data_IF_091950659249
#
_entry.id   IF_091950659249
#
_cell.length_a   1.000
_cell.length_b   1.000
_cell.length_c   1.000
_cell.angle_alpha   90.00
_cell.angle_beta   90.00
_cell.angle_gamma   90.00
#
_symmetry.space_group_name_H-M   'P 1'
#
loop_
_entity.id
_entity.type
_entity.pdbx_description
1 polymer ?
#
# COMPACT_ATOMS: atom_id res chain seq x y z
N UNK A 1 0.01 1.85 36.86
CA UNK A 1 0.74 2.05 35.74
C UNK A 1 0.88 0.52 34.55
N UNK A 2 1.01 -0.46 34.72
CA UNK A 2 0.86 -1.28 34.23
C UNK A 2 -0.24 -2.43 33.84
N UNK A 3 -1.20 -1.99 34.58
CA UNK A 3 -2.27 -2.29 34.66
C UNK A 3 -4.12 -1.37 33.40
N UNK A 4 -3.21 -0.61 33.80
CA UNK A 4 -3.49 0.39 33.16
C UNK A 4 -3.70 0.87 31.65
N UNK A 5 -2.60 0.50 31.10
CA UNK A 5 -2.21 0.01 29.40
C UNK A 5 -2.68 -1.30 29.16
N UNK A 6 -3.46 -1.77 30.17
CA UNK A 6 -4.14 -3.55 29.72
C UNK A 6 -5.34 -3.14 28.76
N UNK A 7 -5.27 -4.04 27.49
CA UNK A 7 -6.41 -4.07 26.54
C UNK A 7 -7.64 -4.49 27.31
N UNK A 8 -8.84 -4.00 27.51
CA UNK A 8 -9.78 -4.46 28.13
C UNK A 8 -10.90 -4.78 27.18
N UNK A 9 -10.99 -4.00 25.87
CA UNK A 9 -12.23 -4.22 24.69
C UNK A 9 -11.23 -4.11 23.37
N UNK A 10 -11.71 -4.51 22.36
CA UNK A 10 -11.62 -4.36 20.57
C UNK A 10 -12.99 -4.17 20.75
N UNK A 11 -13.49 -3.41 19.39
CA UNK A 11 -14.76 -3.11 18.85
C UNK A 11 -14.34 -3.06 17.69
N UNK A 12 -15.23 -3.86 16.45
CA UNK A 12 -15.39 -3.23 15.12
C UNK A 12 -16.57 -2.60 14.60
N UNK A 13 -16.43 -1.38 13.66
CA UNK A 13 -17.35 -0.35 12.99
C UNK A 13 -16.86 -0.82 11.32
N UNK A 14 -18.08 -1.24 10.31
CA UNK A 14 -17.90 -1.33 9.36
C UNK A 14 -18.50 0.13 8.58
N UNK A 15 -17.30 0.45 7.48
CA UNK A 15 -17.20 2.16 6.69
C UNK A 15 -17.49 1.94 5.89
N UNK A 16 -18.47 2.36 4.84
CA UNK A 16 -18.19 2.62 3.31
C UNK A 16 -18.45 4.15 2.89
N UNK A 17 -17.55 4.58 1.80
CA UNK A 17 -17.29 5.72 1.30
C UNK A 17 -17.24 5.77 -0.20
N UNK A 18 -18.47 6.32 -0.74
CA UNK A 18 -18.05 6.11 -2.22
C UNK A 18 -17.42 7.28 -3.33
N UNK A 19 -17.05 6.53 -3.99
CA UNK A 19 -16.14 7.07 -4.73
C UNK A 19 -16.49 7.68 -5.65
N UNK A 20 -15.63 9.03 -6.68
CA UNK A 20 -16.09 9.96 -7.91
C UNK A 20 -16.35 9.77 -8.72
N UNK A 21 -15.44 8.61 -9.13
CA UNK A 21 -15.31 7.45 -9.99
C UNK A 21 -15.14 5.90 -9.98
N UNK A 22 -15.42 4.90 -10.30
CA UNK A 22 -15.34 4.08 -10.32
C UNK A 22 -13.94 3.62 -10.76
N UNK A 23 -13.11 2.88 -9.43
CA UNK A 23 -11.43 2.52 -9.69
C UNK A 23 -11.64 1.14 -10.24
N UNK A 24 -10.80 0.51 -11.29
CA UNK A 24 -10.62 -0.24 -12.59
C UNK A 24 -9.47 -0.86 -12.51
N UNK A 25 -8.99 -2.11 -12.23
CA UNK A 25 -7.88 -2.46 -12.30
C UNK A 25 -7.98 -3.84 -13.03
N UNK A 26 -7.09 -4.73 -13.88
CA UNK A 26 -6.99 -5.88 -14.09
C UNK A 26 -7.80 -7.29 -13.16
N UNK A 27 -7.36 -6.66 -12.15
CA UNK A 27 -8.16 -7.48 -10.70
C UNK A 27 -9.31 -7.48 -10.94
N UNK A 28 -10.12 -6.26 -10.37
CA UNK A 28 -11.36 -5.79 -10.45
C UNK A 28 -11.93 -4.52 -10.77
N UNK A 29 -13.09 -3.94 -10.26
CA UNK A 29 -13.37 -2.67 -9.74
C UNK A 29 -14.12 -2.51 -8.58
N UNK A 30 -13.60 -1.02 -8.45
CA UNK A 30 -14.05 -1.14 -6.89
C UNK A 30 -15.12 0.79 -6.89
N UNK A 31 -16.14 0.42 -6.44
CA UNK A 31 -17.38 1.66 -6.14
C UNK A 31 -17.13 2.89 -5.28
N UNK A 32 -16.99 2.10 -4.15
CA UNK A 32 -16.41 2.60 -3.00
C UNK A 32 -15.42 2.05 -1.99
N UNK A 33 -15.23 2.84 -0.95
CA UNK A 33 -14.23 2.29 -0.15
C UNK A 33 -14.75 1.34 0.96
N UNK A 34 -14.94 0.23 1.40
CA UNK A 34 -15.19 -0.82 2.48
C UNK A 34 -14.40 -1.65 3.28
N UNK A 35 -14.11 -0.66 4.04
CA UNK A 35 -13.51 -0.54 5.48
C UNK A 35 -13.72 -1.56 6.67
N UNK A 36 -13.00 -2.22 7.58
CA UNK A 36 -13.80 -2.14 9.32
C UNK A 36 -12.69 -0.98 9.77
N UNK A 37 -13.34 -0.61 10.79
CA UNK A 37 -12.68 0.43 11.43
C UNK A 37 -12.38 -0.37 13.14
N UNK A 38 -11.27 -0.29 13.58
CA UNK A 38 -11.04 -1.22 14.91
C UNK A 38 -10.86 -0.21 15.87
N UNK A 39 -11.36 -0.11 17.07
CA UNK A 39 -11.20 0.66 18.30
C UNK A 39 -10.50 -0.73 19.16
N UNK A 40 -9.45 -0.11 19.31
CA UNK A 40 -8.50 -0.67 20.77
C UNK A 40 -8.75 0.01 22.25
N UNK A 41 -9.74 -0.38 23.12
CA UNK A 41 -9.67 0.39 24.48
C UNK A 41 -8.59 -0.39 25.61
N UNK A 42 -8.06 0.63 26.13
CA UNK A 42 -7.36 0.17 27.31
C UNK A 42 -7.93 0.18 28.93
N UNK A 43 -7.97 -0.04 30.00
CA UNK A 43 -8.28 -0.30 31.45
C UNK A 43 -8.47 1.13 31.60
N UNK A 44 -7.45 2.19 31.33
CA UNK A 44 -7.37 3.73 31.60
C UNK A 44 -8.28 4.67 30.72
N UNK A 45 -9.29 4.00 29.52
CA UNK A 45 -10.17 4.50 29.18
C UNK A 45 -9.44 5.13 27.76
N UNK A 46 -8.13 5.15 27.87
CA UNK A 46 -7.48 5.44 26.29
C UNK A 46 -7.95 4.72 25.16
N UNK A 47 -7.82 5.29 23.97
CA UNK A 47 -8.57 4.38 22.90
C UNK A 47 -7.96 4.77 21.49
N UNK A 48 -7.26 3.77 21.12
CA UNK A 48 -6.42 3.27 19.41
C UNK A 48 -7.84 3.02 18.93
N UNK A 49 -7.33 3.71 17.66
CA UNK A 49 -8.05 3.42 16.46
C UNK A 49 -7.25 3.11 15.39
N UNK A 50 -7.43 2.21 14.64
CA UNK A 50 -6.95 1.46 13.07
C UNK A 50 -8.50 1.04 12.49
N UNK A 51 -7.64 1.24 10.70
CA UNK A 51 -8.87 0.60 10.18
C UNK A 51 -7.98 0.07 9.08
N UNK A 52 -9.30 -1.28 8.42
CA UNK A 52 -8.73 -2.08 7.65
C UNK A 52 -9.60 -2.32 6.14
N UNK A 53 -8.81 -2.53 5.06
CA UNK A 53 -9.93 -2.36 3.67
C UNK A 53 -9.37 -3.80 3.11
N UNK A 54 -10.44 -5.05 3.14
CA UNK A 54 -10.11 -6.34 2.39
C UNK A 54 -10.03 -6.11 1.01
N UNK A 55 -9.73 -7.10 0.01
CA UNK A 55 -9.21 -7.15 -1.09
C UNK A 55 -9.57 -8.71 -1.57
N UNK A 56 -10.57 -9.32 -1.96
CA UNK A 56 -10.62 -10.75 -2.22
C UNK A 56 -9.66 -10.92 -3.52
N UNK A 57 -9.16 -9.96 -4.29
CA UNK A 57 -7.93 -10.84 -5.00
C UNK A 57 -6.36 -10.77 -4.72
N UNK A 58 -6.81 -9.69 -4.12
CA UNK A 58 -4.82 -9.58 -3.22
C UNK A 58 -4.71 -9.99 -2.20
N UNK A 59 -5.64 -10.25 -1.10
CA UNK A 59 -5.52 -10.58 0.41
C UNK A 59 -6.26 -12.01 0.39
N UNK A 60 -7.36 -12.32 -0.22
CA UNK A 60 -8.46 -12.90 0.11
C UNK A 60 -9.48 -13.06 0.94
N UNK A 61 -9.74 -11.73 1.64
CA UNK A 61 -10.53 -10.93 2.51
C UNK A 61 -11.87 -10.70 1.99
N UNK A 62 -12.94 -10.73 2.75
CA UNK A 62 -13.74 -9.66 2.71
C UNK A 62 -14.32 -8.97 4.02
N UNK A 63 -14.83 -8.30 3.80
CA UNK A 63 -15.74 -7.36 5.27
C UNK A 63 -16.07 -8.38 6.45
N UNK A 64 -16.83 -9.93 5.81
CA UNK A 64 -17.41 -10.48 6.89
C UNK A 64 -15.90 -11.18 7.85
N UNK A 65 -15.19 -11.93 6.72
CA UNK A 65 -13.76 -12.29 7.04
C UNK A 65 -13.14 -11.79 8.24
N UNK A 66 -13.00 -10.41 7.81
CA UNK A 66 -12.32 -9.21 8.34
C UNK A 66 -13.34 -9.30 9.63
N UNK A 67 -14.39 -9.05 10.03
CA UNK A 67 -15.11 -9.00 11.36
C UNK A 67 -14.83 -10.16 12.29
N UNK A 68 -15.06 -11.13 11.47
CA UNK A 68 -15.27 -12.35 12.46
C UNK A 68 -13.11 -13.03 12.90
N UNK A 69 -12.58 -12.58 12.11
CA UNK A 69 -11.14 -13.06 12.45
C UNK A 69 -10.87 -11.80 13.65
N UNK A 70 -11.41 -10.32 13.84
CA UNK A 70 -10.80 -9.25 14.44
C UNK A 70 -11.78 -9.55 15.89
N UNK A 71 -12.18 -9.78 15.90
CA UNK A 71 -13.80 -10.39 16.60
C UNK A 71 -14.16 -11.46 17.45
N UNK A 72 -13.69 -12.95 16.82
CA UNK A 72 -13.97 -13.91 17.48
C UNK A 72 -12.34 -14.88 17.56
N UNK A 73 -11.23 -14.48 16.86
CA UNK A 73 -10.34 -14.39 17.02
C UNK A 73 -8.83 -14.18 17.40
N UNK A 74 -8.58 -12.42 16.83
CA UNK A 74 -7.57 -11.57 17.82
C UNK A 74 -8.16 -10.66 19.15
N UNK A 75 -9.02 -10.62 19.17
CA UNK A 75 -9.93 -9.60 20.11
C UNK A 75 -9.84 -10.78 21.65
N UNK A 76 -10.11 -12.02 21.44
CA UNK A 76 -9.95 -12.83 22.53
C UNK A 76 -8.78 -13.01 23.29
N UNK A 77 -7.57 -13.02 22.40
CA UNK A 77 -6.08 -13.51 22.37
C UNK A 77 -5.38 -12.35 23.15
N UNK A 78 -6.09 -11.28 22.38
CA UNK A 78 -5.53 -9.71 22.85
C UNK A 78 -5.41 -9.04 24.19
N UNK A 79 -7.04 -9.18 24.35
CA UNK A 79 -7.57 -8.53 25.55
C UNK A 79 -6.98 -9.42 26.67
N UNK A 80 -6.93 -8.22 27.75
CA UNK A 80 -5.69 -8.98 28.95
C UNK A 80 -4.51 -8.63 28.76
N UNK A 81 -4.03 -8.16 27.66
CA UNK A 81 -2.40 -8.46 27.39
C UNK A 81 -2.25 -6.70 27.65
N UNK A 82 -0.76 -6.50 27.85
CA UNK A 82 0.00 -5.00 28.11
C UNK A 82 0.19 -4.43 27.25
N UNK A 83 0.35 -3.02 26.50
CA UNK A 83 0.69 -2.27 26.41
C UNK A 83 2.48 -2.09 26.58
N UNK A 84 2.44 -2.41 28.18
CA UNK A 84 3.51 -2.37 28.63
C UNK A 84 4.49 -3.33 27.83
N UNK A 85 4.35 -4.24 27.60
CA UNK A 85 5.05 -4.98 26.63
C UNK A 85 5.02 -5.31 24.86
N UNK A 86 5.00 -4.35 24.53
CA UNK A 86 5.32 -3.97 22.87
C UNK A 86 5.23 -5.61 22.11
N UNK A 87 6.61 -5.43 22.12
CA UNK A 87 7.52 -6.44 21.16
C UNK A 87 6.63 -8.00 21.51
N UNK A 88 6.33 -8.66 23.06
CA UNK A 88 5.34 -10.07 23.09
C UNK A 88 3.90 -9.43 22.36
N UNK A 89 2.99 -8.50 22.60
CA UNK A 89 1.85 -7.90 22.14
C UNK A 89 1.63 -8.11 20.77
N UNK A 90 2.50 -7.86 19.73
CA UNK A 90 2.78 -7.48 18.54
C UNK A 90 3.03 -8.64 18.03
N UNK A 91 3.47 -9.94 18.48
CA UNK A 91 4.29 -11.07 18.09
C UNK A 91 3.04 -11.95 18.64
N UNK A 92 2.31 -11.71 19.51
CA UNK A 92 0.73 -12.21 19.47
C UNK A 92 -0.10 -12.14 18.57
N UNK A 93 -0.11 -10.84 18.41
CA UNK A 93 -1.17 -10.58 17.03
C UNK A 93 -0.87 -10.67 15.54
N UNK A 94 0.18 -11.21 15.54
CA UNK A 94 1.20 -11.30 14.05
C UNK A 94 1.17 -13.18 14.22
N UNK A 95 1.15 -13.66 15.03
CA UNK A 95 1.08 -15.33 15.07
C UNK A 95 -0.11 -15.70 15.24
N UNK A 96 -1.40 -15.30 15.49
CA UNK A 96 -2.90 -15.77 16.13
C UNK A 96 -3.60 -16.10 15.03
N UNK A 97 -2.95 -16.19 13.92
CA UNK A 97 -3.97 -16.80 12.24
C UNK A 97 -2.72 -16.30 11.58
N UNK A 98 -2.82 -17.38 10.55
CA UNK A 98 -2.15 -17.34 9.32
C UNK A 98 -2.66 -16.38 8.22
N UNK A 99 -2.06 -15.81 7.45
CA UNK A 99 -2.30 -15.05 6.85
C UNK A 99 -2.76 -13.47 7.45
N UNK A 100 -4.53 -13.09 7.13
CA UNK A 100 -5.38 -12.20 7.61
C UNK A 100 -4.78 -10.78 7.72
N UNK A 101 -4.07 -10.28 6.47
CA UNK A 101 -2.79 -9.39 6.56
C UNK A 101 -3.80 -7.52 7.23
N UNK A 102 -4.79 -7.77 6.46
CA UNK A 102 -5.86 -7.02 6.76
C UNK A 102 -6.49 -6.77 8.26
N UNK A 103 -7.41 -7.60 8.75
CA UNK A 103 -7.32 -7.82 10.23
C UNK A 103 -6.38 -7.19 10.80
N UNK A 104 -5.08 -8.37 10.63
CA UNK A 104 -4.02 -7.92 12.00
C UNK A 104 -3.63 -6.32 11.35
N UNK A 105 -3.94 -5.62 10.35
CA UNK A 105 -3.06 -3.85 10.31
C UNK A 105 -4.22 -2.96 11.04
N UNK A 106 -5.58 -3.59 10.75
CA UNK A 106 -6.35 -2.68 11.93
C UNK A 106 -6.22 -2.25 13.34
N UNK A 107 -5.43 -3.53 13.78
CA UNK A 107 -5.19 -4.18 15.27
C UNK A 107 -3.93 -3.59 15.41
N UNK A 108 -3.14 -3.71 14.73
CA UNK A 108 -1.62 -3.17 14.57
C UNK A 108 -1.84 -1.86 14.49
N UNK A 109 -2.52 -0.96 13.55
CA UNK A 109 -3.11 0.52 13.45
C UNK A 109 -2.86 0.86 14.64
N UNK A 110 -4.12 0.11 15.33
CA UNK A 110 -5.11 1.40 16.46
C UNK A 110 -4.31 0.93 17.55
N UNK A 111 -2.81 -0.18 17.84
CA UNK A 111 -1.67 -0.30 19.02
C UNK A 111 -0.98 1.03 18.60
N UNK A 112 -0.30 0.92 17.68
CA UNK A 112 0.83 2.46 17.00
C UNK A 112 -0.02 3.68 17.40
N UNK A 113 -1.56 3.77 17.30
CA UNK A 113 -2.48 4.96 17.69
C UNK A 113 -2.08 5.11 19.17
N UNK A 114 -2.58 3.95 19.89
CA UNK A 114 -2.25 4.54 21.56
C UNK A 114 -0.79 4.40 22.25
N UNK A 115 0.00 4.12 21.35
CA UNK A 115 1.98 3.95 21.58
C UNK A 115 1.77 5.76 21.74
N UNK A 116 1.55 6.42 20.10
CA UNK A 116 1.67 7.38 20.02
C UNK A 116 0.76 8.58 21.34
N UNK A 117 -0.48 7.77 21.75
CA UNK A 117 -0.94 8.96 22.73
C UNK A 117 0.00 8.63 23.87
N UNK A 118 0.29 7.69 24.43
CA UNK A 118 0.87 7.20 25.71
C UNK A 118 2.60 7.95 25.81
N UNK A 119 3.17 8.28 24.41
CA UNK A 119 4.00 8.85 24.66
C UNK A 119 4.27 10.24 24.40
N UNK A 120 2.78 10.72 23.87
CA UNK A 120 2.67 12.24 23.65
C UNK A 120 3.24 12.50 22.37
N UNK A 121 3.87 12.07 21.29
CA UNK A 121 4.38 12.15 19.83
C UNK A 121 3.11 11.46 18.64
N UNK A 122 3.57 12.12 17.46
CA UNK A 122 3.12 11.67 16.42
C UNK A 122 3.35 10.37 15.87
N UNK A 123 2.94 9.69 14.96
CA UNK A 123 3.40 8.05 14.53
C UNK A 123 4.61 8.25 14.15
N UNK A 124 4.90 9.47 13.51
CA UNK A 124 5.73 9.36 12.05
C UNK A 124 7.30 9.50 13.67
N UNK A 125 7.31 10.27 14.18
CA UNK A 125 8.68 10.67 14.72
C UNK A 125 8.41 9.54 15.94
N UNK A 126 7.48 8.95 16.44
CA UNK A 126 7.34 7.28 17.11
C UNK A 126 8.55 6.03 16.41
N UNK A 127 7.58 6.27 14.68
CA UNK A 127 8.70 5.51 14.07
C UNK A 127 10.31 6.37 13.65
N UNK A 128 10.43 6.92 14.10
CA UNK A 128 11.44 7.62 14.06
C UNK A 128 12.09 8.65 12.68
N UNK A 129 10.80 9.48 12.07
CA UNK A 129 10.34 10.19 11.39
C UNK A 129 11.79 11.12 10.63
N UNK A 130 12.49 11.04 9.45
CA UNK A 130 13.10 11.64 8.80
C UNK A 130 12.24 12.88 8.09
N UNK A 131 11.23 12.62 6.83
CA UNK A 131 10.46 13.30 6.15
C UNK A 131 9.73 13.86 6.81
N UNK A 132 8.89 15.34 6.13
CA UNK A 132 7.89 15.73 6.89
C UNK A 132 6.88 15.31 5.87
N UNK A 133 7.43 15.28 4.61
CA UNK A 133 5.95 14.66 3.49
C UNK A 133 6.57 14.20 2.32
N UNK A 134 5.89 13.42 1.62
CA UNK A 134 6.17 12.82 0.22
C UNK A 134 4.71 13.37 -0.73
N UNK A 135 4.71 13.00 -1.94
CA UNK A 135 4.27 13.22 -3.23
C UNK A 135 3.36 12.32 -3.51
N UNK A 136 2.76 11.92 -3.64
CA UNK A 136 1.62 10.85 -4.07
C UNK A 136 1.57 10.89 -5.19
N UNK A 137 1.57 10.07 -6.17
CA UNK A 137 0.94 9.18 -7.51
C UNK A 137 -0.25 9.65 -7.62
N UNK A 138 -1.06 9.19 -8.99
CA UNK A 138 -2.15 9.02 -8.93
C UNK A 138 -2.80 8.28 -10.39
N UNK A 139 -3.30 7.01 -9.36
CA UNK A 139 -3.68 5.77 -10.68
C UNK A 139 -4.75 6.21 -11.65
N UNK A 140 -3.93 6.13 -12.73
CA UNK A 140 -5.42 6.10 -14.30
C UNK A 140 -5.25 4.61 -14.04
N UNK A 141 -6.86 4.71 -14.32
CA UNK A 141 -7.30 3.19 -14.50
C UNK A 141 -7.51 2.70 -15.58
N UNK A 142 -8.03 1.31 -16.30
CA UNK A 142 -8.03 0.61 -17.10
C UNK A 142 -8.75 1.27 -17.80
N UNK A 143 -9.11 1.20 -18.80
CA UNK A 143 -9.61 2.26 -19.59
C UNK A 143 -9.94 2.12 -20.94
N UNK A 144 -10.54 3.07 -22.22
CA UNK A 144 -9.88 2.93 -23.43
C UNK A 144 -8.84 4.05 -23.59
N UNK A 145 -7.99 3.87 -24.43
CA UNK A 145 -6.47 4.57 -24.77
C UNK A 145 -7.05 6.33 -24.48
N UNK A 146 -7.85 6.89 -25.28
CA UNK A 146 -8.43 8.29 -25.23
C UNK A 146 -9.06 8.39 -23.72
N UNK A 147 -9.75 7.69 -23.05
CA UNK A 147 -10.15 8.41 -21.99
C UNK A 147 -9.36 8.27 -20.56
N UNK A 148 -8.07 7.15 -21.06
CA UNK A 148 -7.36 7.20 -20.25
C UNK A 148 -6.33 8.46 -20.02
N UNK A 149 -6.22 8.84 -21.60
CA UNK A 149 -5.07 10.19 -21.49
C UNK A 149 -6.01 11.56 -21.23
N UNK A 150 -7.31 11.21 -21.12
CA UNK A 150 -8.37 13.00 -20.83
C UNK A 150 -8.19 12.17 -19.62
N UNK A 151 -7.80 11.67 -18.60
CA UNK A 151 -8.34 11.21 -16.83
C UNK A 151 -6.66 11.85 -17.04
N UNK A 152 -5.39 11.16 -17.70
CA UNK A 152 -4.15 11.77 -17.48
C UNK A 152 -3.64 13.39 -17.63
N UNK A 153 -4.24 14.23 -18.64
CA UNK A 153 -4.47 15.44 -18.63
C UNK A 153 -4.87 16.33 -17.23
N UNK A 154 -5.95 15.37 -16.97
CA UNK A 154 -6.80 16.27 -15.87
C UNK A 154 -6.09 16.13 -14.33
N UNK A 155 -5.56 14.64 -14.09
CA UNK A 155 -4.72 14.58 -12.72
C UNK A 155 -3.57 15.80 -13.24
N UNK A 156 -2.92 15.95 -14.18
CA UNK A 156 -1.56 16.78 -14.03
C UNK A 156 -2.05 18.02 -14.16
N UNK A 157 -2.94 18.48 -14.54
CA UNK A 157 -3.78 19.72 -13.99
C UNK A 157 -4.22 20.06 -12.91
N UNK A 158 -4.27 19.07 -11.64
CA UNK A 158 -4.14 18.72 -10.36
C UNK A 158 -3.47 19.20 -9.75
N UNK A 159 -2.23 19.34 -10.22
CA UNK A 159 -0.90 19.05 -9.60
C UNK A 159 0.01 18.40 -9.55
N UNK A 160 -0.45 16.95 -9.67
CA UNK A 160 0.48 15.40 -9.76
C UNK A 160 1.54 15.26 -10.65
N UNK A 161 2.35 15.06 -10.70
CA UNK A 161 3.77 14.88 -11.36
C UNK A 161 4.59 13.69 -11.63
N UNK A 162 4.20 12.67 -10.71
CA UNK A 162 3.53 11.50 -11.40
C UNK A 162 2.43 10.29 -11.49
N UNK A 163 2.12 9.48 -12.61
CA UNK A 163 1.41 8.73 -12.94
C UNK A 163 1.54 7.08 -13.04
N UNK A 164 0.68 6.76 -11.72
CA UNK A 164 0.70 4.97 -11.89
C UNK A 164 -0.68 4.60 -13.05
N UNK A 165 0.17 3.93 -14.24
CA UNK A 165 -0.95 3.48 -15.37
C UNK A 165 -1.23 1.93 -15.09
N UNK A 166 -2.28 2.18 -14.87
CA UNK A 166 -2.89 0.75 -14.44
C UNK A 166 -2.91 -0.33 -16.12
N UNK A 167 -2.40 -1.59 -16.48
CA UNK A 167 -2.08 -2.51 -17.62
C UNK A 167 -2.43 -3.75 -17.48
N UNK A 168 -2.48 -4.68 -18.58
CA UNK A 168 -2.65 -5.86 -18.53
C UNK A 168 -4.01 -6.42 -18.91
N UNK A 169 -5.18 -5.98 -19.36
CA UNK A 169 -6.08 -6.06 -19.55
C UNK A 169 -6.19 -6.33 -21.43
N UNK A 170 -5.27 -5.52 -22.35
CA UNK A 170 -5.56 -5.50 -23.27
C UNK A 170 -4.15 -6.38 -24.20
N UNK A 171 -3.88 -6.43 -25.42
CA UNK A 171 -2.95 -6.81 -26.29
C UNK A 171 -1.77 -5.59 -25.98
N UNK A 172 -0.71 -6.11 -25.57
CA UNK A 172 0.79 -5.85 -25.53
C UNK A 172 1.28 -4.49 -26.20
N UNK A 173 0.45 -4.64 -27.91
CA UNK A 173 0.45 -3.69 -28.74
C UNK A 173 -0.25 -2.49 -28.02
N UNK A 174 -1.54 -2.47 -27.97
CA UNK A 174 -2.70 -1.45 -27.50
C UNK A 174 -2.08 -0.42 -26.10
N UNK A 175 -1.49 -1.98 -24.65
CA UNK A 175 -1.08 -1.40 -23.28
C UNK A 175 0.10 -0.26 -23.62
N UNK A 176 1.43 -0.70 -24.52
CA UNK A 176 2.45 0.11 -25.11
C UNK A 176 1.78 1.37 -25.63
N UNK A 177 0.79 1.20 -26.35
CA UNK A 177 0.56 2.14 -27.32
C UNK A 177 -0.18 3.58 -26.45
N UNK A 178 -1.38 3.02 -25.56
CA UNK A 178 -1.77 3.41 -24.89
C UNK A 178 -0.66 4.72 -23.51
N UNK A 179 0.09 4.26 -23.37
CA UNK A 179 1.11 4.58 -22.57
C UNK A 179 2.16 5.74 -23.44
N UNK A 180 2.27 5.04 -24.78
CA UNK A 180 2.64 6.74 -25.31
C UNK A 180 2.22 7.65 -25.48
N UNK A 181 0.87 7.43 -25.36
CA UNK A 181 -0.17 8.47 -25.67
C UNK A 181 -0.34 9.35 -24.45
N UNK A 182 -0.12 8.81 -23.77
CA UNK A 182 -0.26 9.12 -22.02
C UNK A 182 0.97 9.83 -21.93
N UNK A 183 2.20 9.56 -22.09
CA UNK A 183 3.39 10.44 -22.30
C UNK A 183 3.50 11.74 -23.05
N UNK A 184 3.05 11.34 -24.55
CA UNK A 184 2.86 12.48 -25.57
C UNK A 184 2.17 13.59 -24.48
N UNK A 185 0.79 13.55 -24.26
CA UNK A 185 -0.12 13.87 -23.88
C UNK A 185 0.42 14.85 -22.36
N UNK A 186 1.04 14.26 -21.39
CA UNK A 186 1.24 14.91 -20.01
C UNK A 186 2.77 15.63 -20.20
N UNK A 187 3.40 15.30 -21.46
CA UNK A 187 4.78 15.90 -21.34
C UNK A 187 6.08 14.69 -20.64
N UNK A 188 7.20 15.44 -20.56
CA UNK A 188 8.44 14.50 -20.11
C UNK A 188 8.35 15.26 -18.60
N UNK A 189 7.80 16.30 -18.14
CA UNK A 189 8.11 16.44 -16.80
C UNK A 189 7.59 15.53 -15.44
N UNK A 190 6.44 14.70 -16.58
CA UNK A 190 5.73 13.83 -15.38
C UNK A 190 6.40 12.58 -15.82
N UNK A 191 6.48 11.75 -14.03
CA UNK A 191 7.41 10.40 -14.50
C UNK A 191 6.02 9.28 -14.16
N UNK A 192 6.15 8.35 -15.19
CA UNK A 192 4.81 7.42 -15.29
C UNK A 192 5.72 5.90 -14.47
N UNK A 193 4.63 5.65 -13.96
CA UNK A 193 4.62 4.38 -13.21
C UNK A 193 3.95 3.67 -13.70
N UNK A 194 4.10 2.31 -14.36
CA UNK A 194 3.47 1.33 -15.35
C UNK A 194 2.95 -0.04 -14.07
N UNK A 195 1.86 -0.12 -13.78
CA UNK A 195 1.69 -1.54 -12.78
C UNK A 195 0.36 -2.53 -13.41
N UNK A 196 0.87 -3.72 -13.83
CA UNK A 196 0.11 -4.83 -14.48
C UNK A 196 -0.53 -5.85 -13.45
N UNK A 197 -0.30 -5.62 -12.43
CA UNK A 197 -1.15 -6.30 -11.11
C UNK A 197 -1.16 -8.09 -11.58
N UNK A 198 0.45 -8.85 -12.65
CA UNK A 198 0.05 -9.77 -12.12
C UNK A 198 -0.16 -10.30 -14.26
N UNK A 199 -0.44 -9.32 -15.17
CA UNK A 199 -1.35 -9.74 -15.96
C UNK A 199 -0.61 -10.02 -17.27
N UNK A 200 0.50 -10.20 -17.33
CA UNK A 200 1.48 -10.34 -18.39
C UNK A 200 2.18 -11.75 -18.34
N UNK A 201 2.49 -12.47 -19.21
CA UNK A 201 2.98 -13.65 -19.41
C UNK A 201 4.24 -13.00 -19.50
N UNK A 202 5.73 -14.37 -19.00
CA UNK A 202 7.21 -14.23 -19.10
C UNK A 202 7.66 -13.50 -21.41
N UNK A 203 6.77 -13.71 -21.82
CA UNK A 203 6.91 -13.05 -23.45
C UNK A 203 6.40 -12.48 -23.59
N UNK A 204 5.19 -11.96 -23.01
CA UNK A 204 4.47 -10.86 -23.18
C UNK A 204 5.32 -9.55 -22.59
N UNK A 205 5.83 -9.59 -20.97
CA UNK A 205 6.73 -8.48 -20.08
C UNK A 205 7.84 -8.74 -21.19
N UNK A 206 8.91 -9.81 -21.62
CA UNK A 206 9.65 -9.26 -22.51
C UNK A 206 9.70 -8.50 -23.67
N UNK A 207 8.60 -8.66 -24.10
CA UNK A 207 7.97 -7.86 -25.36
C UNK A 207 7.76 -6.46 -25.36
N UNK A 208 7.40 -6.46 -24.21
CA UNK A 208 6.36 -5.17 -23.46
C UNK A 208 7.69 -4.02 -23.21
N UNK A 209 8.83 -4.66 -22.37
CA UNK A 209 9.60 -3.75 -21.97
C UNK A 209 10.74 -3.73 -22.76
N UNK A 210 10.99 -4.32 -23.54
CA UNK A 210 12.14 -3.98 -25.13
C UNK A 210 11.15 -3.30 -25.63
N UNK A 211 10.24 -2.45 -26.10
CA UNK A 211 8.64 -1.70 -26.68
C UNK A 211 8.65 -0.48 -26.07
N UNK A 212 8.97 -0.18 -24.53
CA UNK A 212 8.81 0.84 -23.55
C UNK A 212 10.64 1.14 -23.24
N UNK A 213 11.21 0.50 -23.62
CA UNK A 213 12.92 0.90 -23.32
C UNK A 213 13.09 1.04 -24.65
N UNK A 214 12.55 0.97 -25.62
CA UNK A 214 12.97 1.42 -27.04
C UNK A 214 12.21 3.34 -27.59
N UNK A 215 10.70 3.20 -26.76
CA UNK A 215 10.42 4.19 -27.00
C UNK A 215 10.88 5.58 -26.05
N UNK A 216 12.27 5.22 -25.32
CA UNK A 216 12.53 6.43 -24.30
C UNK A 216 11.92 7.10 -23.66
N UNK A 217 10.55 6.93 -22.87
CA UNK A 217 9.19 7.53 -21.82
C UNK A 217 10.27 7.79 -20.04
N UNK A 218 9.74 8.59 -19.99
CA UNK A 218 10.05 9.10 -19.00
C UNK A 218 8.96 7.85 -17.95
N UNK A 219 10.22 6.70 -17.31
CA UNK A 219 9.37 5.59 -16.98
C UNK A 219 9.93 5.58 -15.34
N UNK A 220 9.94 5.85 -14.21
CA UNK A 220 10.19 5.06 -12.67
C UNK A 220 10.75 3.93 -13.01
N UNK A 221 9.13 2.72 -13.43
CA UNK A 221 9.45 1.02 -13.31
C UNK A 221 8.27 0.75 -13.38
N UNK A 222 8.18 -0.74 -14.12
CA UNK A 222 6.90 -1.17 -13.88
C UNK A 222 6.88 -2.15 -12.96
N UNK A 223 5.38 -2.19 -12.57
CA UNK A 223 5.15 -3.15 -11.03
C UNK A 223 4.22 -4.23 -11.59
N UNK A 224 4.73 -5.37 -11.04
CA UNK A 224 4.32 -6.44 -10.74
C UNK A 224 3.73 -7.41 -11.99
N UNK A 225 4.60 -6.87 -13.19
CA UNK A 225 4.33 -7.78 -14.58
C UNK A 225 3.94 -9.35 -15.00
N UNK A 226 4.68 -9.72 -13.69
CA UNK A 226 4.00 -11.52 -13.97
C UNK A 226 3.67 -11.94 -12.58
N UNK A 227 2.93 -13.06 -12.43
CA UNK A 227 2.57 -13.86 -11.48
C UNK A 227 3.61 -13.58 -10.08
N UNK A 228 3.04 -13.40 -9.04
CA UNK A 228 3.71 -13.60 -7.83
C UNK A 228 4.59 -14.73 -7.25
N UNK A 229 4.14 -15.32 -7.65
CA UNK A 229 5.07 -17.19 -7.27
C UNK A 229 6.32 -17.37 -8.64
N UNK A 230 5.97 -16.51 -9.78
CA UNK A 230 6.96 -16.62 -10.58
C UNK A 230 8.59 -15.85 -10.30
N UNK A 231 9.02 -15.65 -9.20
CA UNK A 231 10.00 -15.18 -8.81
C UNK A 231 11.54 -15.33 -9.58
N UNK A 232 11.57 -16.29 -10.51
CA UNK A 232 13.06 -17.09 -11.06
C UNK A 232 12.62 -16.15 -12.29
N UNK A 233 11.65 -16.02 -13.16
CA UNK A 233 11.02 -15.49 -14.17
C UNK A 233 11.26 -14.24 -14.34
N UNK A 234 10.77 -13.50 -12.84
CA UNK A 234 10.87 -12.11 -12.65
C UNK A 234 12.00 -11.69 -12.25
N UNK A 235 13.20 -12.33 -11.63
CA UNK A 235 14.79 -11.85 -11.85
C UNK A 235 15.14 -11.95 -13.07
N UNK A 236 15.09 -13.01 -14.05
CA UNK A 236 15.38 -13.18 -15.62
C UNK A 236 15.19 -11.95 -16.39
N UNK A 237 13.86 -11.64 -16.18
CA UNK A 237 13.21 -10.44 -16.68
C UNK A 237 13.79 -9.65 -16.13
N UNK A 238 14.26 -9.11 -14.92
CA UNK A 238 14.87 -7.95 -14.64
C UNK A 238 15.80 -7.84 -15.19
N UNK A 239 16.80 -8.82 -15.01
CA UNK A 239 18.04 -8.89 -15.86
C UNK A 239 18.60 -8.51 -17.25
N UNK A 240 17.28 -8.98 -17.92
CA UNK A 240 17.41 -8.39 -19.54
C UNK A 240 16.73 -7.04 -19.74
N UNK A 241 16.21 -6.26 -18.54
CA UNK A 241 16.04 -5.39 -18.38
C UNK A 241 16.56 -3.86 -18.29
N UNK A 242 16.57 -2.81 -18.83
CA UNK A 242 16.90 -1.31 -18.90
C UNK A 242 15.87 -0.22 -17.62
N UNK A 243 15.09 -1.04 -18.06
CA UNK A 243 13.38 -0.35 -17.10
C UNK A 243 13.63 -1.25 -15.86
N UNK A 244 13.40 -0.27 -14.60
CA UNK A 244 13.63 -1.11 -13.31
C UNK A 244 12.03 -1.64 -12.71
N UNK A 245 12.26 -2.97 -12.46
CA UNK A 245 11.15 -3.87 -11.84
C UNK A 245 10.90 -3.94 -10.14
N UNK A 246 9.86 -3.25 -10.22
CA UNK A 246 9.09 -3.10 -8.91
C UNK A 246 8.19 -4.41 -8.35
N UNK A 247 8.44 -5.03 -7.13
CA UNK A 247 7.72 -6.37 -6.84
C UNK A 247 6.63 -5.66 -5.64
N UNK A 248 5.38 -6.17 -6.20
CA UNK A 248 3.91 -6.07 -4.94
C UNK A 248 3.43 -6.89 -4.52
N UNK A 249 3.03 -8.03 -5.36
CA UNK A 249 2.37 -9.16 -4.78
C UNK A 249 2.99 -10.14 -4.40
N UNK A 250 4.06 -10.51 -5.19
CA UNK A 250 5.54 -11.20 -4.14
C UNK A 250 5.64 -11.07 -3.17
N UNK A 251 5.63 -10.05 -2.60
CA UNK A 251 6.00 -9.87 -0.82
C UNK A 251 4.76 -9.10 0.06
N UNK A 252 4.47 -10.33 1.07
CA UNK A 252 3.46 -9.91 1.95
C UNK A 252 4.27 -10.21 3.51
N UNK A 253 5.62 -10.64 3.60
CA UNK A 253 5.92 -11.46 4.65
C UNK A 253 7.48 -10.75 4.82
N UNK A 254 8.44 -11.07 5.74
CA UNK A 254 9.52 -10.83 6.18
C UNK A 254 10.11 -11.65 5.27
N UNK A 255 9.54 -13.14 5.49
CA UNK A 255 10.10 -14.28 4.42
C UNK A 255 10.14 -14.07 3.20
N UNK A 256 9.05 -13.49 2.50
CA UNK A 256 8.73 -13.27 0.86
C UNK A 256 10.43 -12.14 0.65
N UNK A 257 10.34 -11.24 1.51
CA UNK A 257 11.38 -10.20 1.33
C UNK A 257 12.78 -11.24 1.30
N UNK A 258 12.99 -12.08 2.36
CA UNK A 258 14.32 -12.87 1.86
C UNK A 258 14.37 -13.48 0.75
N UNK A 259 13.16 -14.37 0.08
CA UNK A 259 13.22 -14.58 -1.03
C UNK A 259 13.20 -13.96 -2.16
N UNK A 260 12.88 -12.77 -2.19
CA UNK A 260 12.76 -11.58 -3.30
C UNK A 260 14.17 -11.15 -3.13
N UNK A 261 15.00 -11.24 -2.00
CA UNK A 261 16.43 -10.54 -2.13
C UNK A 261 17.36 -11.71 -2.66
N UNK A 262 16.95 -13.00 -1.80
CA UNK A 262 17.86 -14.10 -2.77
C UNK A 262 17.63 -13.87 -3.89
N UNK A 263 16.76 -14.30 -4.42
CA UNK A 263 16.26 -14.41 -6.28
C UNK A 263 17.71 -13.48 -7.09
N UNK A 264 17.08 -12.13 -6.59
CA UNK A 264 17.85 -11.18 -7.13
C UNK A 264 16.40 -10.58 -7.88
N UNK A 265 15.38 -10.63 -7.52
CA UNK A 265 14.18 -10.69 -8.85
C UNK A 265 13.63 -9.13 -8.32
N UNK A 266 14.11 -7.60 -7.63
CA UNK A 266 13.38 -6.67 -7.77
C UNK A 266 14.78 -5.43 -7.82
N UNK A 267 14.33 -4.42 -7.95
CA UNK A 267 14.87 -3.42 -8.06
C UNK A 267 14.17 -2.39 -7.02
N UNK A 268 13.16 -2.03 -6.95
CA UNK A 268 11.75 -1.69 -5.63
C UNK A 268 11.77 -2.98 -5.40
N UNK A 269 10.71 -2.37 -4.35
CA UNK A 269 9.42 -3.01 -3.43
C UNK A 269 8.28 -2.02 -3.23
N UNK A 270 7.32 -2.78 -3.12
CA UNK A 270 6.17 -1.86 -3.05
C UNK A 270 5.17 -2.61 -1.33
N UNK A 271 5.41 -1.79 -0.38
CA UNK A 271 4.94 -2.39 1.17
C UNK A 271 3.44 -1.29 1.17
N UNK A 272 2.68 -2.62 1.66
CA UNK A 272 1.55 -2.13 1.77
C UNK A 272 0.76 -2.55 2.85
N UNK A 273 0.28 -1.58 3.90
CA UNK A 273 0.16 -2.42 5.41
C UNK A 273 -1.14 -3.48 5.43
N UNK A 274 -1.87 -3.66 4.19
CA UNK A 274 -2.88 -4.52 4.58
C UNK A 274 -2.01 -5.51 3.80
N UNK A 275 -1.22 -5.94 3.38
CA UNK A 275 -0.91 -7.11 2.77
C UNK A 275 0.06 -7.38 3.80
N UNK A 276 1.25 -6.70 4.25
CA UNK A 276 1.78 -7.75 5.64
C UNK A 276 1.56 -7.25 6.82
N UNK A 277 0.24 -7.07 7.36
CA UNK A 277 -0.29 -7.26 8.59
C UNK A 277 -0.52 -5.98 9.70
N UNK A 278 0.04 -4.58 9.21
CA UNK A 278 0.47 -3.18 9.55
C UNK A 278 1.86 -2.90 10.08
N UNK A 279 1.89 -1.98 10.52
CA UNK A 279 3.54 -1.12 10.83
C UNK A 279 4.53 -2.26 11.30
N UNK A 280 4.26 -2.99 12.36
CA UNK A 280 5.41 -3.83 12.94
C UNK A 280 5.70 -4.78 11.65
N UNK A 281 5.20 -4.96 10.79
CA UNK A 281 5.91 -6.46 9.97
C UNK A 281 6.23 -5.16 8.89
N UNK A 282 5.70 -4.32 8.60
CA UNK A 282 6.34 -3.78 7.39
C UNK A 282 7.62 -2.88 7.43
N UNK A 283 7.87 -2.57 9.12
CA UNK A 283 9.25 -2.11 9.55
C UNK A 283 10.38 -3.50 9.33
N UNK A 284 10.19 -4.90 9.23
CA UNK A 284 11.09 -5.69 9.60
C UNK A 284 10.92 -6.43 7.56
N UNK A 285 10.19 -5.40 6.53
CA UNK A 285 10.42 -6.16 5.70
C UNK A 285 10.75 -5.08 4.64
N UNK A 286 10.68 -3.38 5.43
CA UNK A 286 12.00 -2.26 4.82
C UNK A 286 13.21 -2.33 5.69
N UNK A 287 13.38 -2.79 6.77
CA UNK A 287 14.80 -3.07 7.23
C UNK A 287 15.83 -4.27 6.60
N UNK A 288 15.24 -5.09 6.07
CA UNK A 288 15.38 -6.37 5.27
C UNK A 288 16.02 -5.64 3.37
N UNK A 289 15.22 -4.95 3.02
CA UNK A 289 15.51 -4.39 1.48
C UNK A 289 16.50 -3.02 1.89
N UNK A 290 16.36 -2.61 2.78
CA UNK A 290 17.03 -1.35 3.25
C UNK A 290 18.40 -2.30 2.92
N UNK A 291 18.95 -2.67 4.26
CA UNK A 291 20.09 -3.79 4.47
C UNK A 291 20.31 -4.45 2.96
N UNK A 292 19.61 -5.02 2.11
CA UNK A 292 19.89 -5.59 0.90
C UNK A 292 20.39 -4.12 -0.35
N UNK A 293 20.17 -2.72 0.02
CA UNK A 293 20.44 -1.62 -0.94
C UNK A 293 18.74 -1.85 -2.37
N UNK A 294 17.92 -2.18 -1.46
CA UNK A 294 16.52 -2.15 -2.46
C UNK A 294 15.49 -1.34 -1.86
N UNK A 295 15.70 -0.19 -2.51
CA UNK A 295 14.65 1.02 -2.02
C UNK A 295 13.12 0.49 -1.80
N UNK A 296 12.04 1.34 -1.24
CA UNK A 296 10.84 0.64 -1.35
C UNK A 296 9.61 2.05 -1.31
N UNK A 297 8.62 1.61 -1.99
CA UNK A 297 7.32 1.80 -2.21
C UNK A 297 6.21 1.52 -0.67
N UNK A 298 6.01 2.79 -0.74
CA UNK A 298 5.00 2.20 0.18
C UNK A 298 3.46 2.58 -0.63
N UNK A 299 2.53 1.92 -0.96
CA UNK A 299 0.95 1.79 -1.25
C UNK A 299 0.46 1.67 -0.73
N UNK A 300 -1.16 1.45 -1.26
CA UNK A 300 -2.22 1.37 -0.62
C UNK A 300 -2.94 0.17 -1.52
N UNK A 301 -4.17 -0.03 -1.15
CA UNK A 301 -5.12 -0.59 -1.61
C UNK A 301 -6.42 1.15 -1.55
N UNK A 302 -7.97 0.86 -2.02
CA UNK A 302 -8.48 2.05 -2.08
C UNK A 302 -8.91 1.36 -0.44
N UNK A 303 -8.69 2.51 0.43
CA UNK A 303 -8.90 2.93 2.05
C UNK A 303 -8.85 3.50 2.40
N UNK A 304 -9.46 2.95 4.10
CA UNK A 304 -9.91 4.60 4.52
C UNK A 304 -8.64 5.23 5.11
N UNK A 305 -9.57 6.79 5.49
CA UNK A 305 -7.96 7.68 5.94
C UNK A 305 -7.25 7.12 7.41
N UNK A 306 -8.00 6.62 7.97
CA UNK A 306 -7.38 5.77 9.02
C UNK A 306 -5.41 5.11 8.64
N UNK A 307 -5.82 4.23 7.76
CA UNK A 307 -4.77 3.44 7.06
C UNK A 307 -3.92 4.19 6.43
N UNK A 308 -4.63 4.98 5.20
CA UNK A 308 -3.54 5.84 4.54
C UNK A 308 -2.91 7.23 5.50
N UNK A 309 -3.33 7.38 6.69
CA UNK A 309 -2.52 7.80 7.95
C UNK A 309 -1.47 7.34 8.33
N UNK A 310 -1.87 5.66 8.73
CA UNK A 310 -1.09 5.23 9.17
C UNK A 310 0.42 4.74 8.33
N UNK A 311 0.17 4.69 6.95
CA UNK A 311 1.20 4.20 5.61
C UNK A 311 1.94 5.86 4.90
N UNK A 312 1.06 6.91 5.51
CA UNK A 312 1.99 8.16 4.94
C UNK A 312 3.27 8.06 5.98
N UNK A 313 2.33 8.13 7.64
CA UNK A 313 3.48 8.35 8.62
C UNK A 313 4.72 7.20 8.72
N UNK A 314 4.85 5.97 7.98
CA UNK A 314 5.56 5.11 7.97
C UNK A 314 6.51 5.29 7.06
N UNK A 315 6.07 5.53 5.62
CA UNK A 315 6.60 6.29 4.68
C UNK A 315 7.45 7.43 5.08
N UNK A 316 6.97 8.45 5.58
CA UNK A 316 7.27 9.29 5.85
C UNK A 316 8.78 9.45 7.11
N UNK A 317 8.66 8.35 8.23
CA UNK A 317 9.63 7.69 8.92
C UNK A 317 10.63 7.10 8.42
N UNK A 318 10.81 6.26 6.91
CA UNK A 318 11.91 5.56 6.49
C UNK A 318 12.87 5.93 5.54
N UNK A 319 13.73 6.39 5.23
CA UNK A 319 14.55 6.90 4.41
C UNK A 319 14.89 5.87 3.14
N UNK A 320 14.55 4.45 3.37
CA UNK A 320 14.66 3.80 2.28
C UNK A 320 13.28 3.99 1.52
N UNK A 321 12.30 4.25 2.03
CA UNK A 321 10.77 4.61 1.40
C UNK A 321 11.16 5.79 0.33
N UNK A 322 11.38 5.40 -1.05
CA UNK A 322 11.66 6.43 -2.16
C UNK A 322 9.98 7.26 -2.87
N UNK A 323 8.86 6.08 -2.80
CA UNK A 323 8.15 6.39 -3.16
C UNK A 323 6.90 6.19 -2.74
N UNK A 324 6.02 6.97 -2.63
CA UNK A 324 4.40 6.51 -1.94
C UNK A 324 3.17 6.25 -3.37
N UNK A 325 2.04 5.44 -3.14
CA UNK A 325 1.06 5.17 -3.95
C UNK A 325 -0.14 5.59 -3.33
N UNK A 326 -0.54 6.89 -2.50
CA UNK A 326 -1.36 6.96 -1.36
C UNK A 326 -2.75 7.67 -2.30
N UNK A 327 -3.41 7.18 -3.23
CA UNK A 327 -3.89 8.44 -4.02
C UNK A 327 -5.48 7.99 -3.37
N UNK A 328 -5.71 6.85 -2.70
CA UNK A 328 -7.20 6.84 -2.49
C UNK A 328 -8.09 7.67 -1.83
N UNK A 329 -7.60 8.55 -1.23
CA UNK A 329 -8.28 10.15 -0.32
C UNK A 329 -8.21 11.00 -1.53
N UNK A 330 -7.86 11.11 -2.73
CA UNK A 330 -8.01 11.88 -3.67
C UNK A 330 -9.33 11.30 -4.62
N UNK A 331 -9.84 10.20 -4.82
CA UNK A 331 -10.64 9.53 -5.37
C UNK A 331 -12.12 9.60 -4.27
N UNK A 332 -12.29 9.83 -3.65
CA UNK A 332 -13.40 10.42 -2.28
C UNK A 332 -14.35 11.03 -3.00
N UNK A 333 -15.73 11.22 -2.64
CA UNK A 333 -16.82 12.23 -3.39
C UNK A 333 -16.87 13.67 -2.42
N UNK A 334 -16.29 13.46 -1.53
CA UNK A 334 -16.54 14.44 -0.32
C UNK A 334 -14.94 14.56 0.80
N UNK A 335 -15.45 15.83 1.28
CA UNK A 335 -14.41 16.42 1.84
C UNK A 335 -14.86 15.62 3.30
N UNK A 336 -14.38 13.76 3.43
CA UNK A 336 -13.85 13.26 4.75
C UNK A 336 -13.18 13.91 5.70
N UNK A 337 -13.72 14.26 7.01
CA UNK A 337 -12.14 14.47 7.69
C UNK A 337 -11.38 12.77 7.64
N UNK A 338 -10.31 13.29 7.70
CA UNK A 338 -9.66 12.63 7.03
C UNK A 338 -8.34 12.38 8.85
N UNK A 339 -8.71 12.81 9.96
CA UNK A 339 -8.48 12.94 11.08
C UNK A 339 -6.80 13.38 11.13
N UNK A 340 -6.04 12.64 11.64
CA UNK A 340 -4.53 12.63 11.67
C UNK A 340 -3.85 12.98 10.04
N UNK A 341 -4.24 12.74 9.05
CA UNK A 341 -3.65 12.59 7.68
C UNK A 341 -3.87 13.91 7.49
N UNK A 342 -2.73 14.10 6.66
CA UNK A 342 -2.68 16.20 6.41
C UNK A 342 -1.94 15.77 4.75
N UNK A 343 -3.04 16.76 4.05
CA UNK A 343 -2.97 16.52 2.56
C UNK A 343 -2.55 18.14 2.53
N UNK A 344 -1.86 18.40 1.42
CA UNK A 344 -1.35 20.09 0.56
C UNK A 344 -0.53 19.51 -0.53
N UNK A 345 -2.01 19.72 -1.41
CA UNK A 345 -1.95 19.58 -2.97
C UNK A 345 -1.68 17.81 -3.05
N UNK A 346 -0.39 17.45 -3.19
CA UNK A 346 -0.17 16.02 -3.87
C UNK A 346 0.60 15.41 -2.47
N UNK A 347 1.06 16.38 -1.64
CA UNK A 347 1.74 15.84 -0.61
C UNK A 347 0.79 15.50 0.48
N UNK A 348 1.40 14.25 0.79
CA UNK A 348 0.56 13.47 2.43
C UNK A 348 2.04 13.79 3.60
N UNK A 349 1.19 13.87 4.80
CA UNK A 349 1.94 13.44 5.90
C UNK A 349 0.74 13.16 6.91
N UNK A 350 1.12 12.74 8.26
CA UNK A 350 0.55 12.36 9.41
C UNK A 350 1.12 13.59 10.74
N UNK A 351 -0.19 13.99 10.87
CA UNK A 351 0.02 15.19 12.08
C UNK A 351 0.61 14.96 13.45
#
# INVERSE_FOLDING_TARGET
>A
MKDELTISKITTEVVEVPLEQPFITHLHTVNAIHAIRVKVTLKNGMIGTGAATPNEVVTGDNIDTLKIIIEEVIAPRLIGSSLANVEPLMKQLHTVVVANGPAKAAVDIAIYDLLTQIYHVSLNHLLGGSKQSMATDYTISIGKPAEMVEQAKKTVQRGFTALKIKLGDHSIDEDVESVKQIAQAVGSDVSLRLDVNQGWSYKQALRAFKMLADANLNLDFIEQPLPANQLRDLALLRQQSTIPLMLDESVFTPADALRVIKAGAADYVNIKLMKCGGIYEATKINQLFESAGIPCMVGSMIEAPESIAAAAAFANAHANVRFIDLDSVYMIKNDLDLGDLKRVGIHLWHS
#
